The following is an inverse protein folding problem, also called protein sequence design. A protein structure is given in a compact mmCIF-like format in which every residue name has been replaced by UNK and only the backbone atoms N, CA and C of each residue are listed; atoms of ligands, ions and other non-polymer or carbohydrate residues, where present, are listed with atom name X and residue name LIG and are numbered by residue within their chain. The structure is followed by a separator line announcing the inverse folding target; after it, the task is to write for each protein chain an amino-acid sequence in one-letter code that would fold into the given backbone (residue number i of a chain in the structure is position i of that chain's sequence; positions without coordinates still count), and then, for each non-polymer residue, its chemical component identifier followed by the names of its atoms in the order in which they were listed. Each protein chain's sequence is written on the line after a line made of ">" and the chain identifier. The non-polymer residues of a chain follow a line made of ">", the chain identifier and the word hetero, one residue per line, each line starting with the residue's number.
data_IF_321636476543
#
_entry.id   IF_321636476543
#
_cell.length_a   1.000
_cell.length_b   1.000
_cell.length_c   1.000
_cell.angle_alpha   90.00
_cell.angle_beta   90.00
_cell.angle_gamma   90.00
#
_symmetry.space_group_name_H-M   'P 1'
#
loop_
_entity.id
_entity.type
_entity.pdbx_description
1 polymer ?
#
# COMPACT_ATOMS: atom_id res chain seq x y z
N UNK A 1 19.76 17.26 -22.52
CA UNK A 1 18.50 16.78 -22.19
C UNK A 1 18.40 16.01 -21.32
N UNK A 2 17.76 15.49 -20.04
CA UNK A 2 17.20 15.25 -19.09
C UNK A 2 17.39 14.02 -19.16
N UNK A 3 18.05 12.85 -19.55
CA UNK A 3 18.80 11.62 -19.64
C UNK A 3 19.48 10.76 -18.17
N UNK A 4 19.91 11.47 -17.32
CA UNK A 4 20.48 11.11 -16.07
C UNK A 4 19.60 11.02 -14.85
N UNK A 5 18.42 11.58 -14.93
CA UNK A 5 17.26 11.04 -13.59
C UNK A 5 16.95 10.41 -13.26
N UNK A 6 16.09 9.57 -14.43
CA UNK A 6 15.81 8.04 -14.41
C UNK A 6 16.95 6.76 -14.54
N UNK A 7 18.25 7.41 -14.60
CA UNK A 7 18.79 6.17 -15.41
C UNK A 7 19.72 6.11 -14.13
N UNK A 8 19.75 6.74 -12.89
CA UNK A 8 20.86 6.42 -11.99
C UNK A 8 19.93 6.08 -10.93
N UNK A 9 18.30 6.38 -10.76
CA UNK A 9 17.62 5.46 -9.74
C UNK A 9 17.64 4.23 -9.81
N UNK A 10 17.74 3.51 -11.22
CA UNK A 10 17.66 2.09 -11.33
C UNK A 10 18.36 1.20 -10.82
N UNK A 11 19.29 1.83 -10.75
CA UNK A 11 20.71 0.97 -10.88
C UNK A 11 20.80 0.72 -9.29
N UNK A 12 20.65 0.81 -8.46
CA UNK A 12 20.28 0.94 -6.74
C UNK A 12 19.01 0.21 -6.61
N UNK A 13 18.13 0.33 -6.94
CA UNK A 13 16.42 -0.44 -6.83
C UNK A 13 17.03 -1.27 -5.47
N UNK A 14 16.43 -1.68 -4.48
CA UNK A 14 16.96 -2.49 -3.74
C UNK A 14 15.58 -3.75 -3.83
N UNK A 15 15.80 -4.97 -4.40
CA UNK A 15 14.68 -6.55 -4.21
C UNK A 15 13.82 -6.63 -3.60
N UNK A 16 13.89 -5.82 -2.33
CA UNK A 16 13.04 -6.03 -1.52
C UNK A 16 12.01 -5.13 -1.78
N UNK A 17 12.10 -4.07 -2.76
CA UNK A 17 11.15 -2.55 -3.18
C UNK A 17 10.13 -3.42 -3.99
N UNK A 18 10.50 -4.24 -4.95
CA UNK A 18 10.01 -5.22 -5.68
C UNK A 18 9.09 -6.41 -5.04
N UNK A 19 9.43 -6.67 -4.51
CA UNK A 19 9.01 -7.88 -3.18
C UNK A 19 7.44 -6.98 -2.88
N UNK A 20 7.51 -5.71 -1.91
CA UNK A 20 6.88 -5.04 -1.15
C UNK A 20 5.51 -4.16 -2.19
N UNK A 21 5.89 -3.89 -3.68
CA UNK A 21 4.89 -3.88 -5.07
C UNK A 21 4.31 -4.95 -5.19
N UNK A 22 4.98 -6.33 -5.65
CA UNK A 22 4.11 -7.25 -5.86
C UNK A 22 3.47 -8.03 -4.53
N UNK A 23 3.44 -7.84 -3.41
CA UNK A 23 2.46 -8.13 -2.22
C UNK A 23 1.68 -6.94 -2.14
N UNK A 24 1.72 -5.68 -2.29
CA UNK A 24 0.90 -4.72 -2.51
C UNK A 24 -0.22 -4.63 -3.41
N UNK A 25 -0.02 -5.44 -5.28
CA UNK A 25 -0.34 -5.47 -6.22
C UNK A 25 -1.38 -6.83 -5.64
N UNK A 26 -1.01 -8.34 -5.29
CA UNK A 26 -1.85 -9.05 -4.94
C UNK A 26 -3.07 -8.61 -3.94
N UNK A 27 -3.14 -7.57 -2.60
CA UNK A 27 -3.65 -7.34 -2.03
C UNK A 27 -4.30 -5.99 -2.70
N UNK A 28 -4.40 -5.47 -3.19
CA UNK A 28 -4.77 -4.48 -4.01
C UNK A 28 -5.68 -5.00 -4.69
N UNK A 29 -5.50 -5.70 -5.69
CA UNK A 29 -6.89 -6.31 -6.75
C UNK A 29 -7.04 -7.54 -5.81
N UNK A 30 -6.79 -8.15 -4.99
CA UNK A 30 -7.75 -8.71 -3.92
C UNK A 30 -9.09 -8.02 -2.83
N UNK A 31 -8.57 -6.77 -2.74
CA UNK A 31 -9.30 -5.63 -1.94
C UNK A 31 -10.52 -5.30 -2.86
N UNK A 32 -9.64 -5.01 -3.78
CA UNK A 32 -10.64 -4.30 -5.44
C UNK A 32 -12.19 -5.25 -5.61
N UNK A 33 -11.27 -6.62 -5.79
CA UNK A 33 -12.19 -7.53 -5.72
C UNK A 33 -13.37 -7.86 -4.59
N UNK A 34 -13.16 -7.95 -3.42
CA UNK A 34 -13.86 -7.85 -2.09
C UNK A 34 -14.72 -6.72 -2.53
N UNK A 35 -14.36 -5.61 -2.40
CA UNK A 35 -15.34 -4.25 -2.56
C UNK A 35 -16.22 -4.40 -3.89
N UNK A 36 -15.45 -4.79 -5.08
CA UNK A 36 -16.78 -5.08 -6.23
C UNK A 36 -18.01 -5.87 -5.51
N UNK A 37 -17.54 -6.74 -5.29
CA UNK A 37 -18.59 -8.34 -4.80
C UNK A 37 -19.57 -7.63 -3.96
N UNK A 38 -18.87 -6.49 -2.88
CA UNK A 38 -19.87 -6.65 -1.55
C UNK A 38 -20.87 -5.05 -2.59
N UNK A 39 -20.16 -4.53 -3.09
CA UNK A 39 -20.98 -3.49 -3.92
C UNK A 39 -22.09 -4.03 -4.64
N UNK A 40 -21.66 -4.86 -5.40
CA UNK A 40 -22.70 -5.32 -6.60
C UNK A 40 -23.92 -6.40 -5.10
N UNK A 41 -23.56 -6.80 -4.30
CA UNK A 41 -24.35 -7.32 -3.53
C UNK A 41 -25.41 -6.15 -3.04
N UNK A 42 -25.05 -5.26 -2.54
CA UNK A 42 -25.64 -4.02 -2.09
C UNK A 42 -26.29 -3.51 -3.35
N UNK A 43 -26.15 -3.67 -4.19
CA UNK A 43 -27.17 -2.95 -5.34
C UNK A 43 -28.22 -3.73 -5.58
N UNK A 44 -27.82 -5.13 -5.52
CA UNK A 44 -28.82 -6.57 -5.94
C UNK A 44 -29.24 -6.61 -4.89
N UNK A 45 -29.63 -6.61 -3.75
CA UNK A 45 -30.13 -6.49 -2.47
C UNK A 45 -31.27 -5.20 -2.39
N UNK A 46 -31.80 -4.50 -3.07
CA UNK A 46 -32.70 -3.71 -3.31
C UNK A 46 -32.38 -2.61 -2.71
N UNK A 47 -31.67 -2.01 -1.66
CA UNK A 47 -31.40 -0.92 -1.16
C UNK A 47 -30.96 0.31 -2.34
N UNK A 48 -32.15 1.32 -2.07
CA UNK A 48 -32.78 2.24 -3.02
C UNK A 48 -31.59 3.69 -3.33
N UNK A 49 -31.64 3.50 -4.35
CA UNK A 49 -30.33 4.50 -5.39
C UNK A 49 -30.41 5.71 -4.72
N UNK A 50 -31.62 6.21 -4.37
CA UNK A 50 -31.69 7.77 -3.76
C UNK A 50 -32.17 7.82 -2.27
N UNK A 51 -32.03 6.71 -1.42
CA UNK A 51 -32.84 6.73 -0.44
C UNK A 51 -31.46 7.13 1.06
N UNK A 52 -31.83 7.73 1.88
CA UNK A 52 -31.11 8.05 2.86
C UNK A 52 -30.30 7.18 4.20
N UNK A 53 -29.78 6.48 3.23
CA UNK A 53 -27.94 5.60 3.65
C UNK A 53 -26.93 6.12 2.75
N UNK A 54 -26.95 6.80 2.35
CA UNK A 54 -25.99 7.54 1.90
C UNK A 54 -25.31 8.48 2.45
N UNK A 55 -24.26 8.23 3.26
CA UNK A 55 -23.38 9.29 4.41
C UNK A 55 -23.30 10.18 3.62
N UNK A 56 -23.43 10.98 2.36
CA UNK A 56 -23.49 11.93 2.47
C UNK A 56 -24.53 12.17 1.10
N UNK A 57 -25.98 12.98 1.14
CA UNK A 57 -26.63 12.83 0.24
C UNK A 57 -26.67 13.44 -1.35
N UNK A 58 -25.29 14.61 -1.27
CA UNK A 58 -24.83 15.17 -2.25
C UNK A 58 -23.84 14.36 -3.22
N UNK A 59 -23.47 13.23 -3.07
CA UNK A 59 -22.20 12.75 -3.40
C UNK A 59 -22.35 11.26 -3.85
N UNK A 60 -22.32 11.32 -5.27
CA UNK A 60 -22.36 9.57 -5.76
C UNK A 60 -21.56 8.72 -5.19
N UNK A 61 -22.56 7.76 -4.00
CA UNK A 61 -21.63 6.59 -3.80
C UNK A 61 -20.61 6.23 -3.90
N UNK A 62 -19.71 5.80 -3.38
CA UNK A 62 -18.33 5.60 -4.04
C UNK A 62 -18.52 4.11 -4.85
N UNK A 63 -19.43 2.80 -4.07
CA UNK A 63 -19.88 1.87 -4.84
C UNK A 63 -20.49 1.78 -6.23
N UNK A 64 -21.30 3.04 -6.59
CA UNK A 64 -21.74 3.14 -7.33
C UNK A 64 -20.50 3.56 -8.48
N UNK A 65 -19.47 4.42 -8.10
CA UNK A 65 -18.71 4.50 -9.00
C UNK A 65 -17.77 3.48 -9.23
N UNK A 66 -17.33 2.74 -8.19
CA UNK A 66 -16.80 1.37 -8.60
C UNK A 66 -17.63 0.19 -9.70
N UNK A 67 -19.07 0.32 -9.46
CA UNK A 67 -19.72 -0.69 -10.12
C UNK A 67 -20.03 -0.16 -11.87
N UNK A 68 -19.91 0.84 -12.09
CA UNK A 68 -20.02 1.58 -12.78
C UNK A 68 -19.06 1.52 -13.97
N UNK A 69 -17.38 2.03 -12.98
CA UNK A 69 -15.83 1.70 -14.04
C UNK A 69 -15.11 0.80 -13.04
N UNK A 70 -15.63 -0.37 -13.20
CA UNK A 70 -15.12 -1.37 -12.38
C UNK A 70 -13.46 -1.91 -12.76
N UNK A 71 -12.70 -1.60 -14.07
CA UNK A 71 -11.52 -1.99 -14.66
C UNK A 71 -11.03 -0.45 -13.97
N UNK A 72 -11.57 0.89 -13.88
CA UNK A 72 -10.93 1.75 -13.43
C UNK A 72 -10.42 1.84 -11.79
N UNK A 73 -11.72 1.70 -11.46
CA UNK A 73 -11.78 1.10 -10.06
C UNK A 73 -10.82 0.11 -9.08
N UNK A 74 -10.70 -0.66 -9.92
CA UNK A 74 -9.63 -2.07 -9.77
C UNK A 74 -7.71 -1.36 -9.60
N UNK A 75 -7.58 -0.26 -10.93
CA UNK A 75 -6.84 -0.17 -11.43
C UNK A 75 -6.50 0.87 -10.38
N UNK A 76 -7.02 1.64 -9.91
CA UNK A 76 -6.59 3.04 -9.09
C UNK A 76 -6.31 2.40 -8.04
N UNK A 77 -7.10 1.25 -7.25
CA UNK A 77 -7.11 0.31 -6.08
C UNK A 77 -5.96 -0.31 -5.44
N UNK A 78 -5.70 -0.99 -6.78
CA UNK A 78 -4.18 -1.53 -7.02
C UNK A 78 -3.00 -0.86 -6.81
N UNK A 79 -3.32 0.41 -7.73
CA UNK A 79 -1.80 1.28 -7.79
C UNK A 79 -1.47 1.73 -6.85
N UNK A 80 -2.54 1.83 -5.43
CA UNK A 80 -2.74 2.62 -4.33
C UNK A 80 -1.80 1.65 -3.28
N UNK A 81 -2.62 0.33 -3.71
CA UNK A 81 -1.86 -0.78 -2.47
C UNK A 81 -0.08 -1.14 -3.02
N UNK A 82 -0.18 -0.71 -4.27
CA UNK A 82 1.32 -0.90 -4.75
C UNK A 82 2.18 0.17 -3.92
N UNK A 83 1.42 1.24 -4.01
CA UNK A 83 2.54 2.44 -2.90
C UNK A 83 2.60 2.45 -1.57
N UNK A 84 1.26 1.85 -0.79
CA UNK A 84 1.23 1.33 0.33
C UNK A 84 2.50 0.19 0.67
N UNK A 85 2.54 -0.97 -0.28
CA UNK A 85 3.32 -2.04 0.21
C UNK A 85 4.85 -1.34 -0.35
N UNK A 86 5.31 -0.79 -1.10
CA UNK A 86 6.73 0.14 -1.26
C UNK A 86 6.64 0.82 0.28
N UNK A 87 6.05 1.30 0.07
CA UNK A 87 6.13 2.56 1.50
C UNK A 87 6.36 1.43 3.09
N UNK A 88 5.82 0.95 3.21
CA UNK A 88 5.57 -0.16 3.96
C UNK A 88 7.31 -1.11 3.99
N UNK A 89 7.30 -1.54 3.14
CA UNK A 89 8.92 -1.89 2.85
C UNK A 89 9.91 -0.91 3.25
N UNK A 90 9.89 0.14 3.02
CA UNK A 90 10.73 0.97 3.35
C UNK A 90 10.71 1.91 4.67
N UNK A 91 9.91 1.62 4.90
CA UNK A 91 9.44 1.63 6.46
C UNK A 91 10.10 0.62 7.48
N UNK A 92 10.09 -0.85 6.95
CA UNK A 92 10.64 -1.60 7.64
C UNK A 92 12.00 -2.23 7.99
N UNK A 93 12.75 -1.23 6.21
CA UNK A 93 14.43 -1.48 6.31
C UNK A 93 14.97 -0.25 7.22
N UNK A 94 14.20 1.30 7.37
CA UNK A 94 14.45 2.05 8.35
C UNK A 94 14.32 1.78 9.39
N UNK A 95 13.69 0.36 10.12
CA UNK A 95 13.61 -0.21 11.47
C UNK A 95 14.37 -0.39 12.02
N UNK A 96 14.44 -1.77 10.50
CA UNK A 96 15.71 -2.94 10.70
C UNK A 96 17.13 -2.28 11.01
N UNK A 97 17.38 -0.99 9.85
CA UNK A 97 19.30 -0.36 10.52
C UNK A 97 18.49 0.62 11.53
N UNK A 98 17.98 1.00 11.88
CA UNK A 98 17.84 1.51 13.71
C UNK A 98 18.24 0.38 14.45
N UNK A 99 17.76 -0.94 14.56
CA UNK A 99 17.47 -2.18 15.29
C UNK A 99 19.26 -2.49 15.60
N UNK A 100 19.73 -2.53 14.33
CA UNK A 100 20.94 -3.28 14.27
C UNK A 100 21.72 -1.98 14.44
N UNK A 101 21.59 -0.66 14.13
CA UNK A 101 22.84 0.78 15.37
C UNK A 101 22.81 -0.01 16.44
N UNK A 102 21.77 -0.04 16.94
CA UNK A 102 21.51 0.15 17.89
C UNK A 102 21.78 -1.28 18.94
N UNK A 103 22.29 -2.55 18.44
CA UNK A 103 22.51 -3.89 19.17
C UNK A 103 24.08 -3.57 19.05
N UNK A 104 25.04 -2.63 17.95
CA UNK A 104 26.04 -2.70 17.86
C UNK A 104 26.86 -1.79 19.01
N UNK A 105 25.42 -1.00 19.28
CA UNK A 105 26.09 0.32 20.68
C UNK A 105 26.26 -0.50 22.05
N UNK A 106 25.30 -1.44 22.13
CA UNK A 106 24.96 -1.80 23.25
C UNK A 106 26.15 -3.33 23.62
N UNK A 107 26.82 -3.74 22.26
CA UNK A 107 27.57 -4.51 22.08
C UNK A 107 28.87 -4.07 22.91
N UNK A 108 29.29 -2.90 22.46
CA UNK A 108 30.29 -2.28 22.18
C UNK A 108 30.45 -1.79 23.97
N UNK A 109 29.61 -1.39 24.68
CA UNK A 109 29.63 -0.97 25.82
C UNK A 109 29.67 -2.42 27.10
N UNK A 110 29.06 -3.43 26.57
CA UNK A 110 29.38 -4.31 27.24
C UNK A 110 30.60 -4.86 27.12
N UNK A 111 31.25 -4.50 25.93
CA UNK A 111 32.68 -5.48 25.95
C UNK A 111 34.15 -4.07 26.48
N UNK A 112 33.12 -3.26 26.89
CA UNK A 112 34.02 -1.69 27.72
C UNK A 112 33.51 -1.94 29.47
N UNK A 113 33.22 -2.57 29.50
CA UNK A 113 32.75 -2.92 31.06
C UNK A 113 33.75 -4.66 31.56
N UNK A 114 33.68 -5.27 30.74
CA UNK A 114 34.54 -6.41 30.69
C UNK A 114 35.69 -6.17 31.07
N UNK A 115 36.59 -5.27 30.37
CA UNK A 115 37.87 -4.90 29.92
C UNK A 115 38.10 -3.79 31.37
N UNK A 116 37.82 -3.70 32.12
CA UNK A 116 38.17 -3.00 33.86
C UNK A 116 37.86 -4.07 35.16
#
# INVERSE_FOLDING_TARGET
>A
MNDGLIGGALEKVNPYYYAGGIVGCMAGYAMAKIYLIWAMMFIDGGYDRFTSDAWNPGSTPLWYTATRHTGAFTFWVTVLFIVIGVLFVKLCRVAYDRNRAQAFHNGKEETHEYSK
#
